data_IF_984531244867
#
_entry.id   IF_984531244867
#
_cell.length_a   1.000
_cell.length_b   1.000
_cell.length_c   1.000
_cell.angle_alpha   90.00
_cell.angle_beta   90.00
_cell.angle_gamma   90.00
#
_symmetry.space_group_name_H-M   'P 1'
#
loop_
_entity.id
_entity.type
_entity.pdbx_description
1 polymer ?
#
# COMPACT_ATOMS: atom_id res chain seq x y z
N UNK A 1 -21.74 20.24 18.02
CA UNK A 1 -20.90 19.06 18.79
C UNK A 1 -21.55 17.72 17.90
N UNK A 2 -20.18 17.27 16.60
CA UNK A 2 -20.82 16.99 15.83
C UNK A 2 -20.00 15.28 16.29
N UNK A 3 -20.78 14.74 16.46
CA UNK A 3 -20.63 12.77 17.61
C UNK A 3 -19.65 12.11 16.63
N UNK A 4 -18.28 12.06 16.67
CA UNK A 4 -17.55 10.74 15.94
C UNK A 4 -17.03 10.13 16.76
N UNK A 5 -17.58 8.86 16.33
CA UNK A 5 -16.87 7.39 16.21
C UNK A 5 -15.29 7.43 16.23
N UNK A 6 -14.62 6.65 16.95
CA UNK A 6 -13.36 6.29 17.20
C UNK A 6 -13.04 5.36 16.10
N UNK A 7 -12.09 5.06 15.48
CA UNK A 7 -11.32 4.30 14.48
C UNK A 7 -11.58 2.32 15.23
N UNK A 8 -12.17 1.61 14.27
CA UNK A 8 -12.45 -0.12 15.21
C UNK A 8 -11.09 -0.31 15.32
N UNK A 9 -10.91 -1.42 16.43
CA UNK A 9 -9.36 -2.57 16.11
C UNK A 9 -9.70 -3.21 14.45
N UNK A 10 -10.66 -3.66 13.72
CA UNK A 10 -10.66 -4.28 12.93
C UNK A 10 -10.33 -3.42 12.21
N UNK A 11 -10.49 -2.23 12.11
CA UNK A 11 -10.39 -1.39 10.71
C UNK A 11 -8.59 -1.01 10.83
N UNK A 12 -8.24 -1.07 12.07
CA UNK A 12 -6.61 -0.45 12.18
C UNK A 12 -5.80 -2.11 11.66
N UNK A 13 -6.84 -3.48 12.26
CA UNK A 13 -5.97 -4.30 11.37
C UNK A 13 -6.17 -4.62 10.25
N UNK A 14 -6.97 -3.95 9.52
CA UNK A 14 -7.41 -3.83 7.68
C UNK A 14 -5.69 -2.96 7.50
N UNK A 15 -5.75 -1.98 7.78
CA UNK A 15 -4.54 -1.11 7.55
C UNK A 15 -3.04 -1.56 7.42
N UNK A 16 -3.27 -2.00 8.49
CA UNK A 16 -1.83 -3.83 8.52
C UNK A 16 -1.73 -4.32 7.30
N UNK A 17 -3.15 -5.28 7.60
CA UNK A 17 -3.19 -6.14 6.56
C UNK A 17 -2.49 -5.58 4.75
N UNK A 18 -3.71 -4.73 4.46
CA UNK A 18 -3.19 -3.96 3.32
C UNK A 18 -1.48 -3.25 3.00
N UNK A 19 -0.87 -3.17 4.34
CA UNK A 19 0.82 -2.64 4.48
C UNK A 19 1.59 -3.93 4.24
N UNK A 20 0.96 -5.41 4.93
CA UNK A 20 1.52 -6.44 4.34
C UNK A 20 1.44 -6.75 2.65
N UNK A 21 0.38 -7.15 2.56
CA UNK A 21 -0.29 -7.01 1.41
C UNK A 21 0.84 -6.38 0.08
N UNK A 22 1.11 -5.17 0.92
CA UNK A 22 1.77 -4.38 -0.39
C UNK A 22 3.50 -5.19 -0.54
N UNK A 23 3.73 -5.16 0.43
CA UNK A 23 5.27 -5.22 0.64
C UNK A 23 5.19 -7.41 0.07
N UNK A 24 4.50 -7.79 0.05
CA UNK A 24 4.25 -9.51 -0.32
C UNK A 24 3.73 -10.03 -1.15
N UNK A 25 2.55 -8.64 -2.11
CA UNK A 25 1.64 -8.81 -3.12
C UNK A 25 2.14 -7.60 -4.35
N UNK A 26 2.31 -6.78 -3.91
CA UNK A 26 2.75 -5.44 -4.75
C UNK A 26 4.01 -5.10 -5.08
N UNK A 27 4.68 -4.82 -4.11
CA UNK A 27 6.41 -3.98 -4.91
C UNK A 27 7.40 -5.48 -5.04
N UNK A 28 6.87 -6.37 -4.99
CA UNK A 28 7.41 -7.65 -5.56
C UNK A 28 7.71 -7.43 -7.26
N UNK A 29 6.63 -7.17 -7.25
CA UNK A 29 6.47 -7.06 -9.12
C UNK A 29 6.87 -5.76 -9.90
N UNK A 30 7.44 -4.58 -8.77
CA UNK A 30 8.30 -3.78 -9.18
C UNK A 30 9.72 -3.82 -8.76
N UNK A 31 9.79 -3.85 -7.71
CA UNK A 31 11.18 -3.41 -7.20
C UNK A 31 11.88 -5.30 -6.87
N UNK A 32 13.11 -5.31 -6.38
CA UNK A 32 13.92 -6.25 -6.11
C UNK A 32 14.21 -6.39 -4.47
N UNK A 33 14.02 -7.17 -3.95
CA UNK A 33 14.73 -7.52 -2.61
C UNK A 33 15.64 -6.58 -1.50
N UNK A 34 16.15 -6.00 -2.44
CA UNK A 34 17.11 -5.03 -1.61
C UNK A 34 16.66 -3.63 -1.73
N UNK A 35 16.01 -2.95 -2.59
CA UNK A 35 15.03 -1.97 -3.03
C UNK A 35 14.15 -2.23 -1.72
N UNK A 36 13.92 -3.22 -1.02
CA UNK A 36 12.40 -4.09 -0.87
C UNK A 36 12.87 -3.53 0.50
N UNK A 37 13.70 -3.90 0.71
CA UNK A 37 14.43 -4.22 2.25
C UNK A 37 14.89 -2.33 2.68
N UNK A 38 15.18 -1.55 2.11
CA UNK A 38 14.98 -0.24 2.13
C UNK A 38 14.05 0.29 2.73
N UNK A 39 12.94 -0.29 1.73
CA UNK A 39 11.51 0.91 2.25
C UNK A 39 11.14 0.26 3.64
N UNK A 40 11.79 -1.31 4.03
CA UNK A 40 11.73 -1.47 5.62
C UNK A 40 12.00 -0.16 6.31
N UNK A 41 13.50 -0.30 6.24
CA UNK A 41 13.81 0.57 6.76
C UNK A 41 13.59 2.39 6.74
N UNK A 42 12.95 2.62 5.20
CA UNK A 42 12.39 3.99 5.31
C UNK A 42 11.21 4.35 5.62
N UNK A 43 10.52 2.71 6.63
CA UNK A 43 9.58 2.97 7.41
C UNK A 43 8.11 3.44 6.18
N UNK A 44 8.26 2.91 4.92
CA UNK A 44 7.01 2.95 4.07
C UNK A 44 5.97 2.00 4.14
N UNK A 45 4.96 2.74 4.55
CA UNK A 45 3.36 1.80 4.45
C UNK A 45 3.47 1.45 6.21
N UNK A 46 4.73 1.76 7.19
CA UNK A 46 4.65 1.62 8.22
C UNK A 46 3.70 2.19 9.42
N UNK A 47 3.09 1.13 9.92
CA UNK A 47 2.03 1.81 10.93
C UNK A 47 1.84 1.63 12.51
N UNK A 48 2.09 2.61 12.73
CA UNK A 48 2.30 2.15 14.25
C UNK A 48 1.09 3.10 15.05
N UNK A 49 0.97 1.99 16.12
CA UNK A 49 -0.09 2.50 17.64
C UNK A 49 -0.25 4.06 17.59
N UNK A 50 0.87 4.68 17.25
CA UNK A 50 1.20 6.17 17.94
C UNK A 50 0.12 6.96 16.56
N UNK A 51 -0.10 6.67 15.93
CA UNK A 51 0.01 6.88 14.31
C UNK A 51 -1.84 6.27 14.37
N UNK A 52 -2.36 5.14 15.15
CA UNK A 52 -3.64 5.01 14.82
C UNK A 52 -4.47 6.22 16.14
N UNK A 53 -3.89 6.78 16.90
CA UNK A 53 -3.59 8.08 17.30
C UNK A 53 -4.41 9.19 16.68
N UNK A 54 -3.98 8.99 15.41
CA UNK A 54 -4.30 10.17 14.50
C UNK A 54 -5.25 10.11 13.51
N UNK A 55 -5.69 8.92 13.44
CA UNK A 55 -6.76 8.25 12.95
C UNK A 55 -8.46 8.50 13.97
N UNK A 56 -8.70 9.98 14.09
CA UNK A 56 -9.32 10.73 15.04
C UNK A 56 -10.59 10.01 15.42
N UNK A 57 -11.63 9.40 14.08
CA UNK A 57 -12.25 9.14 13.45
C UNK A 57 -12.71 7.54 13.00
N UNK A 58 -13.44 6.88 12.41
CA UNK A 58 -13.82 5.79 12.17
C UNK A 58 -13.89 5.87 10.85
N UNK A 59 -14.25 7.47 9.99
CA UNK A 59 -13.97 7.65 8.36
C UNK A 59 -12.55 8.33 8.32
N UNK A 60 -11.44 8.28 8.78
CA UNK A 60 -10.60 8.57 8.56
C UNK A 60 -9.66 6.95 8.66
N UNK A 61 -10.03 6.43 9.59
CA UNK A 61 -9.60 5.14 9.09
C UNK A 61 -9.73 4.29 7.85
N UNK A 62 -11.16 4.24 7.68
CA UNK A 62 -11.78 3.89 6.38
C UNK A 62 -11.45 4.82 4.86
N UNK A 63 -11.45 5.96 5.43
CA UNK A 63 -10.37 6.49 4.26
C UNK A 63 -9.06 6.28 3.72
N UNK A 64 -8.29 5.64 4.31
CA UNK A 64 -7.10 5.38 4.73
C UNK A 64 -7.19 3.78 4.04
N UNK A 65 -7.81 2.87 4.01
CA UNK A 65 -8.19 1.90 4.18
C UNK A 65 -8.72 1.97 2.35
N UNK A 66 -9.74 3.00 2.14
CA UNK A 66 -9.89 2.93 0.88
C UNK A 66 -8.53 3.37 -0.38
N UNK A 67 -8.13 4.62 0.38
CA UNK A 67 -6.89 4.76 -0.61
C UNK A 67 -5.92 3.60 -0.69
N UNK A 68 -5.67 2.80 0.18
CA UNK A 68 -4.41 1.69 0.19
C UNK A 68 -5.05 0.79 -0.70
N UNK A 69 -6.48 0.35 -0.70
CA UNK A 69 -7.22 -0.52 -2.00
C UNK A 69 -7.02 0.12 -3.21
N UNK A 70 -7.75 1.52 -3.30
CA UNK A 70 -7.18 1.86 -4.74
C UNK A 70 -5.78 1.87 -5.27
N UNK A 71 -4.88 2.11 -4.55
CA UNK A 71 -3.39 1.94 -5.19
C UNK A 71 -3.39 0.34 -5.40
N UNK A 72 -3.56 -0.25 -4.41
CA UNK A 72 -3.36 -2.06 -4.60
C UNK A 72 -3.83 -2.07 -6.15
N UNK A 73 -4.74 -1.78 -6.61
CA UNK A 73 -6.38 -1.93 -7.95
C UNK A 73 -5.26 -1.53 -8.73
N UNK A 74 -4.91 -0.57 -8.74
CA UNK A 74 -4.25 0.27 -9.72
C UNK A 74 -3.21 -0.28 -10.06
N UNK A 75 -2.07 -0.91 -8.52
CA UNK A 75 -0.95 -1.52 -9.32
C UNK A 75 -0.89 -2.95 -9.62
N UNK A 76 -2.14 -3.73 -9.14
CA UNK A 76 -2.46 -4.72 -9.57
C UNK A 76 -2.49 -4.93 -11.26
N UNK A 77 -3.12 -3.98 -12.07
CA UNK A 77 -3.77 -3.90 -13.44
C UNK A 77 -2.24 -4.53 -14.27
N UNK A 78 -1.25 -4.42 -14.44
CA UNK A 78 0.00 -4.40 -14.89
C UNK A 78 0.17 -3.95 -16.20
N UNK A 79 -0.58 -3.35 -16.61
CA UNK A 79 -0.61 -1.68 -17.65
C UNK A 79 -1.50 -0.83 -16.76
N UNK A 80 -1.23 -0.09 -16.21
CA UNK A 80 -1.94 0.70 -15.46
C UNK A 80 -1.92 2.17 -16.42
N UNK A 81 -2.67 2.33 -17.09
CA UNK A 81 -3.52 3.79 -17.72
C UNK A 81 -2.76 4.96 -17.51
N UNK A 82 -2.13 6.21 -18.06
CA UNK A 82 -2.12 7.32 -17.81
C UNK A 82 -3.42 8.11 -16.69
N UNK A 83 -5.10 7.24 -17.49
CA UNK A 83 -5.87 8.02 -16.67
C UNK A 83 -6.14 8.26 -15.22
N UNK A 84 -5.44 6.71 -14.76
CA UNK A 84 -5.38 6.52 -13.30
C UNK A 84 -4.07 7.39 -12.28
N UNK A 85 -3.25 8.52 -13.33
CA UNK A 85 -1.61 8.91 -12.34
C UNK A 85 -2.37 9.87 -11.75
N UNK A 86 -3.95 10.61 -12.14
CA UNK A 86 -4.00 11.34 -11.12
C UNK A 86 -5.08 10.95 -9.43
N UNK A 87 -5.51 10.13 -9.94
CA UNK A 87 -6.26 9.15 -8.63
C UNK A 87 -4.98 8.80 -7.93
N UNK A 88 -3.95 8.08 -8.19
CA UNK A 88 -2.83 7.28 -7.88
C UNK A 88 -2.21 8.56 -7.09
N UNK A 89 -1.83 9.68 -7.27
CA UNK A 89 -1.08 10.92 -6.65
C UNK A 89 -2.07 11.46 -5.52
N UNK A 90 -3.74 11.04 -5.61
CA UNK A 90 -4.38 11.55 -4.54
C UNK A 90 -4.69 11.00 -3.43
N UNK A 91 -4.73 9.62 -3.73
CA UNK A 91 -4.62 8.77 -2.65
C UNK A 91 -3.19 8.41 -2.43
N UNK A 92 -2.06 8.85 -2.85
CA UNK A 92 -0.78 9.32 -2.28
C UNK A 92 -1.21 10.05 -1.46
N UNK A 93 -1.68 10.96 -1.59
CA UNK A 93 -1.16 12.45 -0.98
C UNK A 93 -2.22 12.56 0.42
N UNK A 94 -3.26 11.70 0.00
CA UNK A 94 -4.29 11.43 1.18
C UNK A 94 -3.39 10.56 2.35
N UNK A 95 -2.68 9.22 1.73
CA UNK A 95 -1.69 8.37 2.63
C UNK A 95 -0.82 9.21 3.60
N UNK A 96 -0.17 10.68 2.65
CA UNK A 96 0.95 11.55 3.37
C UNK A 96 0.23 12.39 4.12
N UNK A 97 -1.00 12.61 4.03
CA UNK A 97 -1.47 13.59 5.20
C UNK A 97 -2.36 13.03 6.69
N UNK A 98 -2.23 11.70 6.34
CA UNK A 98 -2.93 10.99 7.38
C UNK A 98 -1.30 10.64 8.15
N UNK A 99 0.16 10.55 8.03
CA UNK A 99 1.42 10.34 8.41
C UNK A 99 1.47 9.16 7.88
N UNK A 100 1.22 8.53 6.69
CA UNK A 100 1.74 7.36 6.41
C UNK A 100 2.43 7.75 5.01
N UNK A 101 3.75 6.99 4.92
CA UNK A 101 4.78 7.27 4.02
C UNK A 101 4.57 6.41 3.18
N UNK A 102 4.42 7.29 1.59
CA UNK A 102 4.47 6.39 0.47
C UNK A 102 5.01 6.94 -0.53
N UNK A 103 6.53 7.11 -0.14
CA UNK A 103 7.11 7.85 -1.66
C UNK A 103 7.26 7.76 -2.75
N UNK A 104 6.33 7.31 -3.44
CA UNK A 104 6.52 6.77 -4.60
C UNK A 104 5.67 7.68 -5.75
N UNK A 105 6.58 7.87 -6.91
CA UNK A 105 5.73 8.95 -8.57
C UNK A 105 5.58 7.19 -9.44
N UNK A 106 3.81 7.72 -9.80
CA UNK A 106 3.59 7.30 -10.71
C UNK A 106 4.24 6.29 -12.13
N UNK A 107 5.57 7.15 -11.72
CA UNK A 107 6.33 6.73 -13.06
C UNK A 107 7.22 5.48 -12.67
N UNK A 108 7.48 5.36 -11.75
CA UNK A 108 8.23 4.00 -11.08
C UNK A 108 7.54 2.83 -11.40
N UNK A 109 6.02 3.02 -11.30
CA UNK A 109 5.25 1.88 -11.56
C UNK A 109 4.75 1.59 -13.04
N UNK A 110 4.74 2.64 -13.85
CA UNK A 110 4.24 2.89 -14.77
C UNK A 110 5.51 2.23 -16.22
N UNK A 111 7.05 2.53 -15.62
CA UNK A 111 8.20 2.48 -16.44
C UNK A 111 8.73 1.08 -16.54
N UNK A 112 8.19 0.61 -14.92
CA UNK A 112 8.68 -1.05 -14.84
C UNK A 112 8.54 -1.74 -15.73
N UNK A 113 9.31 -2.12 -16.81
CA UNK A 113 9.12 -3.35 -17.53
C UNK A 113 9.17 -4.39 -16.88
N UNK A 114 7.72 -5.12 -16.24
CA UNK A 114 8.05 -6.44 -15.98
C UNK A 114 9.17 -6.81 -15.73
N UNK A 115 10.17 -7.04 -14.54
CA UNK A 115 11.39 -7.03 -14.28
C UNK A 115 11.76 -8.15 -14.03
N UNK A 116 10.81 -9.11 -13.37
CA UNK A 116 10.79 -10.35 -12.94
C UNK A 116 9.89 -11.42 -13.68
N UNK A 117 10.02 -12.10 -14.81
CA UNK A 117 9.76 -13.41 -15.23
C UNK A 117 10.47 -14.51 -14.96
N UNK A 118 11.79 -14.22 -14.48
CA UNK A 118 12.74 -15.57 -13.72
C UNK A 118 13.07 -14.89 -12.64
N UNK A 119 12.82 -14.25 -11.78
CA UNK A 119 13.25 -13.86 -10.23
C UNK A 119 11.86 -13.97 -9.37
N UNK A 120 12.32 -14.47 -8.54
CA UNK A 120 10.73 -15.41 -7.35
C UNK A 120 12.01 -14.18 -5.96
N UNK A 121 11.30 -13.30 -5.80
CA UNK A 121 11.35 -12.15 -4.54
C UNK A 121 11.00 -13.30 -3.32
N UNK A 122 12.04 -13.13 -2.24
CA UNK A 122 12.13 -13.20 -1.24
C UNK A 122 10.62 -12.62 -0.19
N UNK A 123 10.24 -11.83 -0.87
CA UNK A 123 8.89 -11.34 0.09
C UNK A 123 7.92 -11.77 -0.71
N UNK A 124 7.58 -12.31 -1.77
CA UNK A 124 6.53 -12.78 -2.84
C UNK A 124 5.93 -13.90 -1.72
N UNK A 125 4.68 -14.12 -1.46
CA UNK A 125 4.15 -15.37 -1.11
C UNK A 125 4.33 -16.24 -1.88
N UNK A 126 4.52 -17.65 -0.86
CA UNK A 126 4.87 -18.73 -2.16
C UNK A 126 3.51 -19.53 -2.74
N UNK A 127 3.42 -19.57 -4.08
CA UNK A 127 2.69 -19.56 -4.77
C UNK A 127 2.02 -21.11 -4.69
N UNK A 128 2.44 -21.71 -3.40
CA UNK A 128 2.11 -22.95 -3.09
C UNK A 128 0.17 -22.96 -2.93
N UNK A 129 -0.58 -22.28 -3.19
CA UNK A 129 -1.87 -22.17 -2.73
C UNK A 129 -3.10 -22.36 -3.94
N UNK A 130 -2.31 -23.06 -4.76
CA UNK A 130 -2.96 -23.77 -6.26
C UNK A 130 -3.16 -25.22 -6.30
N UNK A 131 -2.84 -25.88 -5.01
CA UNK A 131 -3.04 -27.31 -5.23
C UNK A 131 -4.42 -27.80 -4.66
N UNK A 132 -5.74 -27.39 -5.66
CA UNK A 132 -6.89 -27.95 -5.20
C UNK A 132 -7.21 -28.94 -6.08
#
# INVERSE_FOLDING_TARGET
MKIVFASTPGQEEKIVELARYFYSDVFPLYFNDEDIQEFEKLEVLHTRPEQFERFSTLGDAFQVITCMQTLISILESGHIPEKYQSMFRRNVQILTDYGICFPFNYSQFSDSKHVHLDYISTYAKPANRLLL
#
